data_IF_504089205920
#
_entry.id   IF_504089205920
#
_cell.length_a   1.000
_cell.length_b   1.000
_cell.length_c   1.000
_cell.angle_alpha   90.00
_cell.angle_beta   90.00
_cell.angle_gamma   90.00
#
_symmetry.space_group_name_H-M   'P 1'
#
loop_
_entity.id
_entity.type
_entity.pdbx_description
1 polymer ?
#
# COMPACT_ATOMS: atom_id res chain seq x y z
N UNK A 1 -0.83 -12.68 7.96
CA UNK A 1 -0.08 -11.46 7.05
C UNK A 1 -0.70 -11.80 5.67
N UNK A 2 -1.53 -10.20 5.71
CA UNK A 2 -2.25 -9.80 4.85
C UNK A 2 -1.50 -9.75 3.56
N UNK A 3 -1.78 -9.81 2.19
CA UNK A 3 -1.13 -9.86 0.90
C UNK A 3 -1.66 -9.04 0.56
N UNK A 4 -0.53 -7.61 0.61
CA UNK A 4 -0.43 -6.35 -0.38
C UNK A 4 0.44 -6.34 -1.48
N UNK A 5 -0.01 -5.94 -2.38
CA UNK A 5 0.74 -5.53 -3.42
C UNK A 5 0.89 -3.90 -3.33
N UNK A 6 1.64 -3.49 -3.92
CA UNK A 6 2.57 -2.32 -3.78
C UNK A 6 2.75 -1.55 -4.93
N UNK A 7 2.60 -0.98 -5.80
CA UNK A 7 2.76 -0.80 -7.52
C UNK A 7 2.89 0.55 -7.65
N UNK A 8 4.04 1.15 -8.38
CA UNK A 8 4.54 2.66 -8.35
C UNK A 8 3.32 2.91 -9.75
N UNK A 9 2.94 4.15 -9.58
CA UNK A 9 2.37 4.56 -10.47
C UNK A 9 2.67 6.25 -10.17
N UNK A 10 2.99 6.73 -11.67
CA UNK A 10 3.43 7.94 -11.60
C UNK A 10 3.79 8.94 -10.99
N UNK A 11 4.91 8.14 -10.28
CA UNK A 11 5.47 9.43 -9.21
C UNK A 11 5.11 8.78 -7.37
N UNK A 12 4.22 8.33 -7.58
CA UNK A 12 3.68 8.12 -6.35
C UNK A 12 3.61 6.15 -6.15
N UNK A 13 3.23 5.37 -5.04
CA UNK A 13 2.85 4.11 -5.14
C UNK A 13 1.76 4.18 -4.48
N UNK A 14 0.68 2.90 -5.05
CA UNK A 14 -0.50 2.60 -4.55
C UNK A 14 -0.44 0.94 -4.06
N UNK A 15 -1.15 0.91 -2.98
CA UNK A 15 -1.63 -0.50 -2.18
C UNK A 15 -2.73 -0.93 -2.15
N UNK A 16 -2.60 -2.19 -2.67
CA UNK A 16 -4.02 -2.84 -2.96
C UNK A 16 -3.87 -4.24 -1.94
N UNK A 17 -5.22 -4.72 -1.70
CA UNK A 17 -5.31 -6.09 -1.16
C UNK A 17 -5.45 -7.01 -2.46
N UNK A 18 -5.00 -8.25 -1.40
CA UNK A 18 -5.02 -9.85 -2.19
C UNK A 18 -5.85 -9.45 -3.42
N UNK A 19 -7.66 -9.07 -2.95
CA UNK A 19 -8.61 -8.49 -4.10
C UNK A 19 -8.38 -8.01 -5.12
N UNK A 20 -7.29 -7.41 -5.49
CA UNK A 20 -6.98 -6.00 -6.04
C UNK A 20 -8.11 -5.07 -5.69
N UNK A 21 -8.12 -4.89 -4.63
CA UNK A 21 -9.15 -3.46 -3.94
C UNK A 21 -7.86 -2.38 -4.04
N UNK A 22 -8.13 -1.48 -4.31
CA UNK A 22 -7.13 -0.11 -3.58
C UNK A 22 -7.66 0.33 -2.38
N UNK A 23 -6.31 0.08 -1.88
CA UNK A 23 -6.58 0.50 -0.17
C UNK A 23 -6.23 1.82 0.34
N UNK A 24 -5.06 2.61 -0.57
CA UNK A 24 -4.68 3.95 0.01
C UNK A 24 -2.84 4.00 -1.04
N UNK A 25 -2.73 5.21 -1.16
CA UNK A 25 -1.66 5.67 -1.90
C UNK A 25 -0.38 6.65 -0.75
N UNK A 26 0.87 6.27 -1.48
CA UNK A 26 1.75 7.09 -0.78
C UNK A 26 2.65 7.75 -1.57
N UNK A 27 3.25 8.52 -1.52
CA UNK A 27 4.63 9.19 -2.21
C UNK A 27 5.52 8.25 -2.30
N UNK A 28 5.84 7.27 -1.44
CA UNK A 28 7.20 6.68 -1.35
C UNK A 28 6.77 5.19 -0.78
N UNK A 29 7.23 4.22 -1.22
CA UNK A 29 7.41 2.62 -0.50
C UNK A 29 7.81 2.57 0.32
N UNK A 30 8.31 3.51 1.21
CA UNK A 30 8.47 3.53 2.44
C UNK A 30 7.24 4.02 3.70
N UNK A 31 6.37 5.34 3.17
CA UNK A 31 5.29 5.81 3.77
C UNK A 31 4.26 4.40 3.27
N UNK A 32 4.32 3.81 2.08
CA UNK A 32 2.97 2.41 2.07
C UNK A 32 3.47 1.56 3.01
N UNK A 33 4.78 1.19 3.33
CA UNK A 33 4.86 0.12 4.05
C UNK A 33 4.87 0.44 5.58
N UNK A 34 5.29 1.22 5.71
CA UNK A 34 5.42 2.00 7.34
C UNK A 34 3.27 2.65 7.88
N UNK A 35 2.52 2.86 6.84
CA UNK A 35 1.42 2.53 6.85
C UNK A 35 0.62 1.40 6.90
N UNK A 36 1.60 0.00 6.17
CA UNK A 36 1.19 -0.97 6.70
C UNK A 36 1.02 -1.59 8.08
N UNK A 37 2.62 -1.17 8.20
CA UNK A 37 2.98 -1.77 9.82
C UNK A 37 2.54 -1.08 11.06
N UNK A 38 1.89 0.15 10.62
CA UNK A 38 1.14 0.76 11.58
C UNK A 38 -0.03 0.64 11.60
N UNK A 39 -0.69 -0.36 10.83
CA UNK A 39 -1.69 -0.91 11.06
C UNK A 39 -3.41 -0.23 10.80
N UNK A 40 -3.42 0.73 9.63
CA UNK A 40 -4.28 0.87 8.91
C UNK A 40 -4.80 0.08 7.97
N UNK A 41 -3.92 -1.30 8.30
CA UNK A 41 -4.52 -2.89 7.33
C UNK A 41 -5.23 -3.52 8.33
N UNK A 42 -5.96 -3.04 9.31
CA UNK A 42 -6.71 -2.97 10.73
C UNK A 42 -8.36 -3.77 10.03
#
# INVERSE_FOLDING_TARGET
MADYQIRWVQGHVEVYDRLGRFQFSADTEQEALRDLEDGWAA
#
